data_IF_666745747813
#
_entry.id   IF_666745747813
#
_cell.length_a   1.000
_cell.length_b   1.000
_cell.length_c   1.000
_cell.angle_alpha   90.00
_cell.angle_beta   90.00
_cell.angle_gamma   90.00
#
_symmetry.space_group_name_H-M   'P 1'
#
loop_
_entity.id
_entity.type
_entity.pdbx_description
1 polymer ?
#
# COMPACT_ATOMS: atom_id res chain seq x y z
N UNK A 1 -10.22 48.43 11.71
CA UNK A 1 -10.76 48.02 10.08
C UNK A 1 -9.85 47.14 9.40
N UNK A 2 -9.86 45.62 9.98
CA UNK A 2 -8.68 44.85 9.06
C UNK A 2 -9.36 44.47 7.85
N UNK A 3 -9.15 44.88 6.60
CA UNK A 3 -9.97 44.39 5.70
C UNK A 3 -9.79 42.82 5.43
N UNK A 4 -11.14 41.79 5.57
CA UNK A 4 -10.90 40.44 5.59
C UNK A 4 -10.36 40.74 4.06
N UNK A 5 -9.21 39.96 3.31
CA UNK A 5 -8.76 40.01 2.54
C UNK A 5 -9.63 39.05 1.29
N UNK A 6 -10.74 39.22 1.14
CA UNK A 6 -11.67 38.69 0.49
C UNK A 6 -11.12 38.26 -0.91
N UNK A 7 -9.88 38.31 -1.63
CA UNK A 7 -9.22 38.03 -2.60
C UNK A 7 -8.75 36.74 -2.82
N UNK A 8 -8.97 35.80 -1.95
CA UNK A 8 -8.79 33.97 -2.21
C UNK A 8 -9.05 33.75 -3.27
N UNK A 9 -10.76 33.92 -3.64
CA UNK A 9 -11.44 33.80 -4.95
C UNK A 9 -12.19 34.74 -5.78
N UNK A 10 -11.58 35.38 -6.47
CA UNK A 10 -12.74 35.96 -7.49
C UNK A 10 -13.88 34.99 -7.85
N UNK A 11 -14.93 35.00 -7.91
CA UNK A 11 -16.15 34.08 -8.31
C UNK A 11 -16.54 34.32 -9.67
N UNK A 12 -16.36 33.34 -10.41
CA UNK A 12 -16.38 33.59 -11.64
C UNK A 12 -17.45 32.60 -12.46
N UNK A 13 -17.85 31.15 -11.55
CA UNK A 13 -18.72 30.24 -12.33
C UNK A 13 -19.64 29.84 -11.24
N UNK A 14 -21.00 29.89 -11.33
CA UNK A 14 -21.82 28.97 -10.63
C UNK A 14 -22.04 27.42 -10.88
N UNK A 15 -21.28 26.90 -11.66
CA UNK A 15 -21.01 25.41 -11.95
C UNK A 15 -20.17 25.09 -10.61
N UNK A 16 -20.88 23.87 -10.37
CA UNK A 16 -20.12 22.82 -9.45
C UNK A 16 -18.79 21.99 -9.68
N UNK A 17 -18.11 22.30 -8.73
CA UNK A 17 -16.52 21.29 -9.05
C UNK A 17 -16.49 20.42 -9.94
N UNK A 18 -15.97 20.01 -10.62
CA UNK A 18 -16.00 18.84 -11.32
C UNK A 18 -15.28 17.81 -10.68
N UNK A 19 -15.79 16.26 -9.90
CA UNK A 19 -15.07 15.35 -9.10
C UNK A 19 -13.87 15.18 -9.91
N UNK A 20 -14.13 14.89 -11.32
CA UNK A 20 -12.18 14.79 -12.40
C UNK A 20 -11.48 16.03 -11.78
N UNK A 21 -11.58 17.11 -11.04
CA UNK A 21 -10.57 17.82 -10.92
C UNK A 21 -9.61 17.46 -9.40
N UNK A 22 -10.18 16.39 -8.30
CA UNK A 22 -10.09 15.90 -7.01
C UNK A 22 -9.47 15.05 -7.48
N UNK A 23 -9.59 13.90 -8.54
CA UNK A 23 -9.55 12.71 -8.77
C UNK A 23 -8.22 12.16 -8.70
N UNK A 24 -7.10 13.12 -9.45
CA UNK A 24 -5.91 12.90 -9.69
C UNK A 24 -5.07 12.67 -8.22
N UNK A 25 -5.47 13.71 -7.22
CA UNK A 25 -4.83 13.76 -5.76
C UNK A 25 -5.42 12.69 -5.01
N UNK A 26 -6.31 11.97 -4.85
CA UNK A 26 -7.01 11.14 -4.48
C UNK A 26 -6.01 9.86 -5.08
N UNK A 27 -6.42 9.96 -6.02
CA UNK A 27 -5.54 8.33 -7.10
C UNK A 27 -3.93 8.23 -6.39
N UNK A 28 -3.08 9.35 -6.15
CA UNK A 28 -1.85 9.61 -5.73
C UNK A 28 -1.57 9.40 -4.83
N UNK A 29 -3.07 9.97 -3.35
CA UNK A 29 -2.81 9.77 -2.13
C UNK A 29 -3.51 8.14 -2.40
N UNK A 30 -4.08 7.19 -2.78
CA UNK A 30 -4.18 6.17 -2.71
C UNK A 30 -3.11 4.99 -3.10
N UNK A 31 -2.23 5.80 -3.93
CA UNK A 31 -0.54 4.72 -4.03
C UNK A 31 0.19 4.92 -2.93
N UNK A 32 -0.21 5.94 -1.83
CA UNK A 32 0.76 6.10 -1.26
C UNK A 32 1.94 7.46 -1.67
N UNK A 33 1.28 7.89 -2.55
CA UNK A 33 2.52 8.90 -3.28
C UNK A 33 2.08 10.07 -2.51
N UNK A 34 2.62 10.65 -1.47
CA UNK A 34 2.50 11.59 -0.68
C UNK A 34 3.13 13.19 -1.87
N UNK A 35 4.31 12.81 -1.93
CA UNK A 35 5.17 13.71 -2.91
C UNK A 35 4.27 14.49 -3.91
N UNK A 36 3.76 13.02 -4.58
CA UNK A 36 3.00 13.61 -6.03
C UNK A 36 1.50 14.36 -5.61
N UNK A 37 1.06 13.91 -4.58
CA UNK A 37 -0.28 14.13 -3.95
C UNK A 37 -0.14 16.06 -3.71
N UNK A 38 0.91 15.82 -2.85
CA UNK A 38 1.27 17.69 -2.62
C UNK A 38 1.22 18.50 -3.53
N UNK A 39 2.01 18.14 -4.74
CA UNK A 39 3.09 18.84 -5.88
C UNK A 39 0.75 19.09 -6.20
N UNK A 40 0.38 17.98 -6.78
CA UNK A 40 -1.25 17.73 -7.17
C UNK A 40 -2.24 18.68 -6.81
N UNK A 41 -1.94 18.94 -5.07
CA UNK A 41 -2.95 19.56 -4.43
C UNK A 41 -2.46 21.09 -4.78
N UNK A 42 -1.52 21.53 -4.88
CA UNK A 42 -1.44 22.65 -5.33
C UNK A 42 -1.79 23.56 -6.62
N UNK A 43 -1.40 22.16 -7.75
CA UNK A 43 -2.48 23.07 -8.90
C UNK A 43 -3.92 22.61 -8.74
N UNK A 44 -4.15 21.95 -8.04
CA UNK A 44 -6.12 21.99 -7.48
C UNK A 44 -5.91 23.55 -7.03
N UNK A 45 -5.86 23.78 -6.10
CA UNK A 45 -5.78 25.03 -5.04
C UNK A 45 -5.91 26.01 -6.42
N UNK A 46 -5.03 26.56 -7.63
CA UNK A 46 -5.17 27.38 -8.42
C UNK A 46 -6.26 27.30 -8.96
N UNK A 47 -6.63 25.95 -9.99
CA UNK A 47 -7.76 25.76 -10.08
C UNK A 47 -9.27 26.07 -9.75
N UNK A 48 -9.24 26.04 -8.59
CA UNK A 48 -10.17 26.31 -7.66
C UNK A 48 -11.11 27.16 -7.94
N UNK A 49 -9.47 28.31 -7.87
CA UNK A 49 -9.68 30.08 -7.91
C UNK A 49 -11.07 31.10 -8.56
N UNK A 50 -11.02 30.03 -9.69
CA UNK A 50 -12.47 30.24 -10.67
C UNK A 50 -14.01 30.03 -9.99
N UNK A 51 -13.89 29.02 -8.80
CA UNK A 51 -15.18 28.93 -8.23
C UNK A 51 -15.63 29.45 -7.55
N UNK A 52 -17.22 29.49 -7.35
CA UNK A 52 -18.07 29.91 -5.59
C UNK A 52 -17.38 29.23 -4.59
N UNK A 53 -16.80 30.04 -3.60
CA UNK A 53 -16.34 29.61 -2.04
C UNK A 53 -17.14 28.65 -1.58
N UNK A 54 -18.63 28.62 -1.59
CA UNK A 54 -19.03 27.58 -1.56
C UNK A 54 -18.72 26.16 -1.86
N UNK A 55 -18.82 26.34 -3.53
CA UNK A 55 -19.10 25.10 -4.24
C UNK A 55 -17.26 24.71 -3.84
N UNK A 56 -16.68 25.37 -3.51
CA UNK A 56 -15.36 24.94 -3.30
C UNK A 56 -15.22 24.25 -2.07
N UNK A 57 -15.58 24.73 -0.86
CA UNK A 57 -15.85 24.31 0.27
C UNK A 57 -16.62 22.65 0.84
N UNK A 58 -17.51 22.75 -0.43
CA UNK A 58 -18.33 21.50 -0.77
C UNK A 58 -17.62 20.70 -1.64
N UNK A 59 -16.87 20.75 -2.36
CA UNK A 59 -15.69 19.66 -3.11
C UNK A 59 -14.46 19.60 -2.61
N UNK A 60 -13.94 20.60 -1.12
CA UNK A 60 -12.97 20.21 -0.40
C UNK A 60 -13.38 19.15 0.73
N UNK A 61 -14.70 19.25 1.07
CA UNK A 61 -15.36 18.48 2.40
C UNK A 61 -15.29 17.40 1.67
N UNK A 62 -15.89 16.99 0.24
CA UNK A 62 -15.94 15.60 -0.31
C UNK A 62 -14.35 15.24 -0.50
N UNK A 63 -13.52 15.60 -0.83
CA UNK A 63 -12.15 15.37 -1.07
C UNK A 63 -11.44 14.61 0.11
N UNK A 64 -11.88 15.89 1.35
CA UNK A 64 -10.95 15.39 2.42
C UNK A 64 -11.77 14.03 2.90
N UNK A 65 -13.09 13.90 2.72
CA UNK A 65 -13.43 12.23 3.02
C UNK A 65 -13.22 11.60 2.39
N UNK A 66 -13.22 11.71 0.77
CA UNK A 66 -12.22 10.58 0.71
C UNK A 66 -11.06 9.99 0.64
N UNK A 67 -10.34 11.18 0.89
CA UNK A 67 -9.03 10.91 1.61
C UNK A 67 -8.78 10.20 3.26
N UNK A 68 -10.12 10.36 4.29
CA UNK A 68 -9.95 9.77 5.13
C UNK A 68 -10.21 8.21 4.85
N UNK A 69 -11.05 8.28 3.61
CA UNK A 69 -11.80 6.75 3.69
C UNK A 69 -10.65 6.03 2.88
N UNK A 70 -9.22 6.42 2.25
CA UNK A 70 -8.41 5.81 1.15
C UNK A 70 -8.11 4.23 1.68
N UNK A 71 -7.92 4.35 2.99
CA UNK A 71 -7.33 2.82 3.69
C UNK A 71 -8.43 2.17 4.02
N UNK A 72 -9.49 2.30 4.08
CA UNK A 72 -10.75 1.81 4.22
C UNK A 72 -11.22 0.71 2.85
N UNK A 73 -11.22 -0.55 3.64
CA UNK A 73 -11.59 -1.71 2.29
C UNK A 73 -12.91 -1.62 2.67
N UNK A 74 -13.69 -1.34 3.88
CA UNK A 74 -15.20 -1.64 3.84
C UNK A 74 -15.63 -0.67 3.62
N UNK A 75 -17.02 -0.60 3.02
CA UNK A 75 -17.95 0.80 2.64
C UNK A 75 -18.09 1.39 4.13
N UNK A 76 -17.74 2.98 4.22
CA UNK A 76 -18.08 3.94 5.31
C UNK A 76 -19.61 3.91 5.21
N UNK A 77 -20.22 3.53 6.18
CA UNK A 77 -22.11 3.57 6.77
C UNK A 77 -22.42 5.03 6.30
N UNK A 78 -22.92 5.32 5.35
CA UNK A 78 -23.80 6.43 4.91
C UNK A 78 -23.93 7.79 5.79
N UNK A 79 -24.51 7.07 7.08
CA UNK A 79 -24.16 7.89 7.99
C UNK A 79 -23.36 8.62 8.71
N UNK A 80 -22.01 7.94 8.74
CA UNK A 80 -20.23 8.19 9.42
C UNK A 80 -19.81 8.77 8.04
N UNK A 81 -20.29 8.74 7.26
CA UNK A 81 -19.69 9.90 5.80
C UNK A 81 -20.25 10.56 5.97
N UNK A 82 -21.33 11.25 6.18
CA UNK A 82 -22.31 12.30 6.04
C UNK A 82 -21.65 13.31 7.78
N UNK A 83 -21.43 12.10 8.49
CA UNK A 83 -20.70 13.27 9.52
C UNK A 83 -19.10 13.56 9.59
N UNK A 84 -18.20 12.84 9.01
CA UNK A 84 -16.99 12.83 8.32
C UNK A 84 -17.19 14.50 7.39
N UNK A 85 -17.99 14.10 6.39
CA UNK A 85 -18.02 15.06 5.19
C UNK A 85 -18.47 16.61 6.08
N UNK A 86 -19.30 16.85 6.90
CA UNK A 86 -19.74 17.95 7.87
C UNK A 86 -18.85 18.43 8.60
N UNK A 87 -17.96 17.85 9.34
CA UNK A 87 -17.07 17.80 10.29
C UNK A 87 -15.93 18.45 9.11
N UNK A 88 -15.45 18.29 8.30
CA UNK A 88 -14.38 18.81 6.70
C UNK A 88 -15.22 20.01 6.60
N UNK A 89 -16.42 20.13 6.45
CA UNK A 89 -16.75 21.30 5.68
C UNK A 89 -16.71 22.48 7.03
N UNK A 90 -17.45 22.33 8.28
CA UNK A 90 -17.47 23.08 9.12
C UNK A 90 -15.52 23.30 9.41
N UNK A 91 -15.04 22.56 9.51
CA UNK A 91 -13.52 22.92 9.62
C UNK A 91 -12.65 23.90 8.10
N UNK A 92 -12.97 23.49 6.97
CA UNK A 92 -12.63 24.52 5.76
C UNK A 92 -13.34 25.84 5.89
N UNK A 93 -14.65 25.69 6.29
CA UNK A 93 -15.20 27.24 6.45
C UNK A 93 -14.61 28.34 7.40
N UNK A 94 -14.03 27.67 8.25
CA UNK A 94 -13.31 28.50 9.36
C UNK A 94 -11.92 28.87 9.23
N UNK A 95 -11.76 28.38 8.08
CA UNK A 95 -10.16 29.01 7.69
C UNK A 95 -10.14 30.24 6.46
N UNK A 96 -9.01 31.12 7.21
CA UNK A 96 -9.25 31.94 7.30
C UNK A 96 -8.26 32.94 5.55
N UNK A 97 -7.12 31.86 5.39
CA UNK A 97 -6.29 32.02 4.26
C UNK A 97 -5.91 30.50 3.47
N UNK A 98 -5.52 31.23 2.66
CA UNK A 98 -4.95 29.95 1.63
C UNK A 98 -3.86 29.16 2.11
N UNK A 99 -2.88 29.47 2.66
CA UNK A 99 -1.98 29.05 3.52
C UNK A 99 -2.12 27.85 4.52
N UNK A 100 -3.13 28.19 5.39
CA UNK A 100 -4.28 27.55 6.50
C UNK A 100 -5.05 26.46 5.41
N UNK A 101 -5.74 26.40 4.55
CA UNK A 101 -6.12 25.83 3.60
C UNK A 101 -5.02 24.60 3.03
N UNK A 102 -4.01 25.18 2.21
CA UNK A 102 -2.89 23.96 1.75
C UNK A 102 -2.30 23.55 2.71
N UNK A 103 -2.06 23.70 4.17
CA UNK A 103 -1.40 23.27 5.31
C UNK A 103 -2.27 21.93 5.91
N UNK A 104 -4.01 22.16 5.71
CA UNK A 104 -5.30 21.54 6.34
C UNK A 104 -4.91 20.33 5.26
N UNK A 105 -4.96 20.56 4.11
CA UNK A 105 -5.05 19.16 2.76
C UNK A 105 -3.61 18.44 3.13
N UNK A 106 -2.64 19.70 3.30
CA UNK A 106 -1.31 18.75 2.86
C UNK A 106 -1.38 17.90 4.31
N UNK A 107 -1.85 17.85 4.98
CA UNK A 107 -1.53 17.28 6.58
C UNK A 107 -2.57 15.69 6.39
N UNK A 108 -3.63 16.32 5.88
CA UNK A 108 -4.71 15.29 5.30
C UNK A 108 -4.25 14.11 4.45
N UNK A 109 -3.62 14.97 3.34
CA UNK A 109 -3.10 13.86 2.78
C UNK A 109 -1.20 12.77 3.18
N UNK A 110 -0.55 13.70 3.96
CA UNK A 110 0.24 12.58 5.04
C UNK A 110 -0.40 11.55 5.44
N UNK A 111 -1.15 12.05 6.42
CA UNK A 111 -2.19 10.94 7.05
C UNK A 111 -2.79 9.88 6.13
N UNK A 112 -3.30 10.09 5.20
CA UNK A 112 -3.56 8.87 3.92
C UNK A 112 -2.91 8.58 3.60
N UNK A 113 -2.02 9.23 3.16
CA UNK A 113 -0.80 7.88 2.45
C UNK A 113 0.07 7.78 3.74
N UNK A 114 0.37 7.43 4.79
CA UNK A 114 0.98 7.05 6.04
C UNK A 114 -0.01 5.67 6.08
N UNK A 115 -1.27 5.86 6.07
CA UNK A 115 -2.13 4.66 6.66
C UNK A 115 -1.83 3.81 5.74
N UNK A 116 -2.00 4.17 4.22
CA UNK A 116 -2.19 3.08 3.19
C UNK A 116 -0.41 2.39 3.10
N UNK A 117 0.30 3.05 3.17
CA UNK A 117 1.30 2.83 3.35
C UNK A 117 2.10 2.09 4.54
N UNK A 118 1.41 1.87 5.61
CA UNK A 118 1.11 0.99 6.88
C UNK A 118 0.57 -0.01 6.50
N UNK A 119 -0.52 0.16 6.04
CA UNK A 119 -1.77 -1.43 5.48
C UNK A 119 -1.16 -1.91 4.54
N UNK A 120 -0.21 -1.38 3.60
CA UNK A 120 0.53 -2.42 2.33
C UNK A 120 1.79 -3.17 2.90
N UNK A 121 2.84 -2.44 3.85
CA UNK A 121 3.88 -3.19 4.77
C UNK A 121 3.27 -4.67 5.55
N UNK A 122 2.02 -3.88 5.86
CA UNK A 122 1.65 -5.48 7.01
C UNK A 122 0.59 -6.30 6.14
N UNK A 123 0.24 -6.16 5.21
CA UNK A 123 0.25 -7.22 3.91
C UNK A 123 1.43 -7.72 3.41
N UNK A 124 2.11 -7.24 2.85
CA UNK A 124 3.52 -7.84 2.93
C UNK A 124 3.84 -8.62 4.00
N UNK A 125 3.91 -7.98 4.95
CA UNK A 125 4.69 -8.88 6.10
C UNK A 125 4.06 -9.89 6.32
N UNK A 126 2.52 -10.11 5.86
CA UNK A 126 1.47 -11.12 6.62
C UNK A 126 1.46 -11.89 5.57
N UNK A 127 1.69 -11.77 3.91
CA UNK A 127 1.71 -12.67 2.91
C UNK A 127 3.27 -13.88 3.23
N UNK A 128 4.29 -12.67 3.30
CA UNK A 128 5.83 -13.38 3.12
C UNK A 128 5.70 -14.29 4.79
N UNK A 129 5.27 -13.68 5.68
CA UNK A 129 4.93 -15.57 6.94
C UNK A 129 4.14 -16.71 6.82
N UNK A 130 3.31 -16.34 5.61
CA UNK A 130 2.33 -17.00 5.16
C UNK A 130 3.17 -18.23 4.40
N UNK A 131 3.81 -16.99 3.36
CA UNK A 131 4.68 -18.11 2.19
C UNK A 131 5.92 -18.64 3.29
N UNK A 132 6.45 -18.48 4.20
CA UNK A 132 7.09 -19.14 4.93
C UNK A 132 6.82 -20.12 5.59
N UNK A 133 5.75 -20.12 6.34
CA UNK A 133 5.04 -21.47 6.55
C UNK A 133 5.03 -22.55 5.81
N UNK A 134 4.32 -21.81 4.74
CA UNK A 134 4.21 -23.06 3.67
C UNK A 134 5.20 -23.72 3.32
N UNK A 135 6.32 -22.99 2.56
CA UNK A 135 7.69 -23.75 2.47
C UNK A 135 8.44 -24.15 3.25
N UNK A 136 8.31 -23.81 4.63
CA UNK A 136 8.57 -24.57 5.59
C UNK A 136 8.36 -25.97 6.13
N UNK A 137 6.90 -26.09 5.68
CA UNK A 137 6.29 -27.30 5.50
C UNK A 137 6.33 -28.32 4.65
N UNK A 138 6.76 -27.53 3.37
CA UNK A 138 7.01 -28.44 1.78
C UNK A 138 8.10 -28.00 0.82
N UNK A 139 9.11 -28.19 2.08
CA UNK A 139 10.45 -28.10 1.47
C UNK A 139 11.15 -29.17 0.87
N UNK A 140 10.95 -30.14 1.47
CA UNK A 140 11.05 -31.34 1.09
C UNK A 140 10.45 -32.08 0.05
N UNK A 141 9.39 -31.76 -0.80
CA UNK A 141 8.91 -32.03 -1.51
C UNK A 141 9.41 -31.32 -3.16
N UNK A 142 9.53 -32.17 -4.15
CA UNK A 142 10.66 -31.96 -4.92
C UNK A 142 10.06 -31.00 -6.21
N UNK A 143 9.00 -31.04 -5.86
CA UNK A 143 7.77 -30.65 -6.96
C UNK A 143 7.40 -28.64 -6.28
N UNK A 144 8.26 -28.41 -4.81
CA UNK A 144 8.05 -26.90 -4.69
C UNK A 144 8.34 -26.10 -5.56
N UNK A 145 7.70 -25.64 -5.65
CA UNK A 145 7.47 -24.42 -6.70
C UNK A 145 6.98 -22.58 -6.24
N UNK A 146 7.67 -21.92 -7.20
CA UNK A 146 6.77 -20.22 -7.07
C UNK A 146 5.24 -20.46 -7.03
N UNK A 147 5.09 -21.41 -8.17
CA UNK A 147 4.21 -21.16 -8.45
C UNK A 147 2.40 -21.73 -7.27
N UNK A 148 3.51 -22.22 -6.88
CA UNK A 148 2.40 -22.74 -5.57
C UNK A 148 2.49 -22.27 -4.47
N UNK A 149 3.48 -21.57 -4.00
CA UNK A 149 3.40 -20.83 -3.20
C UNK A 149 2.75 -19.75 -3.11
N UNK A 150 2.54 -18.91 -4.47
CA UNK A 150 2.10 -17.60 -5.11
C UNK A 150 0.51 -17.99 -4.95
N UNK A 151 -0.08 -19.09 -5.40
CA UNK A 151 -1.35 -19.90 -5.23
C UNK A 151 -2.06 -19.64 -4.07
N UNK A 152 -0.99 -20.00 -2.82
CA UNK A 152 -1.38 -20.32 -1.94
C UNK A 152 -1.49 -18.85 -1.08
N UNK A 153 -0.74 -18.18 -1.09
CA UNK A 153 -0.94 -16.57 -0.62
C UNK A 153 -2.09 -15.51 -1.39
N UNK A 154 -2.15 -16.07 -2.82
CA UNK A 154 -3.07 -15.09 -3.44
C UNK A 154 -1.87 -13.95 -4.37
N UNK A 155 -1.10 -14.30 -4.47
CA UNK A 155 -0.12 -13.12 -5.71
C UNK A 155 -0.18 -13.89 -6.68
N UNK A 156 0.73 -13.12 -7.49
CA UNK A 156 1.57 -13.45 -8.49
C UNK A 156 2.40 -13.94 -8.77
N UNK A 157 2.68 -15.18 -9.32
CA UNK A 157 4.38 -15.64 -8.87
C UNK A 157 5.57 -14.85 -9.38
N UNK A 158 5.19 -13.69 -10.32
CA UNK A 158 6.98 -12.58 -10.16
C UNK A 158 6.43 -11.79 -9.51
N UNK A 159 5.00 -11.26 -8.71
CA UNK A 159 5.53 -10.52 -7.81
C UNK A 159 6.12 -11.32 -6.18
N UNK A 160 5.73 -12.27 -6.08
CA UNK A 160 5.78 -13.03 -5.15
C UNK A 160 7.77 -13.22 -5.14
N UNK A 161 8.25 -13.18 -6.37
CA UNK A 161 9.62 -13.90 -6.56
C UNK A 161 10.76 -12.42 -6.20
N UNK A 162 9.90 -11.11 -6.73
CA UNK A 162 10.38 -10.15 -6.35
C UNK A 162 10.53 -9.61 -4.80
N UNK A 163 9.16 -9.60 -4.36
CA UNK A 163 9.12 -9.55 -3.44
C UNK A 163 9.54 -10.59 -2.33
N UNK A 164 10.18 -11.73 -2.45
CA UNK A 164 10.61 -12.81 -1.58
C UNK A 164 12.23 -12.47 -1.91
N UNK A 165 12.56 -12.03 -2.98
CA UNK A 165 14.16 -11.90 -3.25
C UNK A 165 14.67 -10.42 -2.34
N UNK A 166 13.69 -9.26 -2.02
CA UNK A 166 14.16 -8.08 -1.72
C UNK A 166 13.85 -8.20 -0.06
N UNK A 167 12.96 -8.96 0.66
CA UNK A 167 12.75 -9.26 1.74
C UNK A 167 14.12 -10.17 2.28
N UNK A 168 14.12 -11.54 1.51
CA UNK A 168 15.07 -12.98 2.04
C UNK A 168 16.78 -12.33 1.49
N UNK A 169 16.66 -11.62 1.04
CA UNK A 169 18.15 -10.97 0.11
C UNK A 169 18.34 -12.79 -0.44
N UNK A 170 17.65 -13.21 -0.66
CA UNK A 170 18.15 -14.85 -1.80
C UNK A 170 16.79 -14.95 -2.70
N UNK A 171 17.08 -15.53 -3.94
CA UNK A 171 16.35 -16.21 -4.54
C UNK A 171 15.29 -17.07 -4.03
N UNK A 172 13.86 -17.88 -4.41
CA UNK A 172 13.09 -18.54 -3.38
C UNK A 172 13.90 -19.98 -3.82
N UNK A 173 14.43 -20.41 -5.20
CA UNK A 173 15.25 -21.60 -5.60
C UNK A 173 16.17 -21.40 -4.13
N UNK A 174 17.47 -20.49 -3.99
CA UNK A 174 18.58 -20.76 -3.34
C UNK A 174 18.19 -20.89 -1.61
N UNK A 175 17.02 -20.41 -1.10
CA UNK A 175 16.17 -20.36 0.30
C UNK A 175 16.03 -21.68 0.10
N UNK A 176 15.21 -22.12 -0.68
CA UNK A 176 14.76 -24.17 -0.73
C UNK A 176 15.84 -25.04 -0.32
N UNK A 177 17.02 -24.62 -1.32
CA UNK A 177 17.98 -25.67 -1.69
C UNK A 177 18.85 -25.19 -0.31
N UNK A 178 18.85 -24.23 0.53
CA UNK A 178 19.72 -23.69 1.88
C UNK A 178 18.93 -24.73 2.83
N UNK A 179 17.51 -24.78 3.04
CA UNK A 179 16.93 -25.71 4.19
C UNK A 179 16.92 -26.86 3.55
N UNK A 180 16.76 -27.47 2.28
CA UNK A 180 17.23 -29.11 1.64
C UNK A 180 18.50 -29.43 2.13
N UNK A 181 19.37 -28.65 2.63
CA UNK A 181 21.17 -28.95 2.62
C UNK A 181 21.43 -29.05 4.06
N UNK A 182 20.85 -27.73 4.75
CA UNK A 182 20.80 -27.77 6.32
C UNK A 182 20.33 -29.70 7.07
N UNK A 183 18.88 -30.08 6.41
CA UNK A 183 18.42 -30.91 6.66
C UNK A 183 19.25 -32.09 6.34
N UNK A 184 19.62 -32.53 5.33
CA UNK A 184 20.19 -33.34 4.87
C UNK A 184 21.18 -33.80 5.55
N UNK A 185 22.34 -32.58 5.87
CA UNK A 185 23.02 -32.70 7.14
C UNK A 185 22.73 -33.05 8.22
N UNK A 186 21.78 -32.76 8.40
CA UNK A 186 21.05 -33.02 10.08
C UNK A 186 21.30 -34.42 10.04
N UNK A 187 20.53 -35.32 8.69
CA UNK A 187 19.64 -36.37 9.07
C UNK A 187 21.53 -37.18 8.43
N UNK A 188 22.50 -36.76 7.85
CA UNK A 188 23.81 -37.90 7.94
C UNK A 188 24.35 -37.16 8.84
N UNK A 189 24.39 -36.91 10.05
CA UNK A 189 24.80 -36.69 11.46
C UNK A 189 24.39 -37.60 12.36
N UNK A 190 22.59 -37.42 12.19
CA UNK A 190 22.44 -37.86 13.50
C UNK A 190 21.68 -39.78 13.00
N UNK A 191 21.30 -39.57 11.37
CA UNK A 191 20.53 -41.12 11.30
C UNK A 191 21.60 -42.21 10.56
N UNK A 192 22.77 -42.15 10.46
CA UNK A 192 23.56 -42.96 9.38
C UNK A 192 23.18 -43.16 8.29
N UNK A 193 22.84 -42.33 7.30
CA UNK A 193 22.06 -42.85 6.53
C UNK A 193 23.27 -42.74 5.48
N UNK A 194 22.97 -42.81 3.73
CA UNK A 194 23.94 -42.46 2.59
C UNK A 194 23.56 -40.95 2.19
N UNK A 195 24.47 -41.20 1.47
CA UNK A 195 24.51 -38.99 0.89
C UNK A 195 23.21 -39.05 0.47
N UNK A 196 22.96 -40.45 -0.51
CA UNK A 196 22.39 -40.54 -1.48
C UNK A 196 20.37 -40.35 -0.91
N UNK A 197 20.25 -41.06 -0.09
CA UNK A 197 19.33 -41.21 0.54
C UNK A 197 18.95 -40.10 1.90
N UNK A 198 20.08 -39.25 2.38
CA UNK A 198 20.01 -38.05 2.67
C UNK A 198 19.52 -36.88 1.80
N UNK A 199 20.23 -36.94 0.95
CA UNK A 199 19.75 -36.05 -0.24
C UNK A 199 17.91 -36.13 -0.80
N UNK A 200 17.74 -37.79 -0.97
CA UNK A 200 16.20 -37.84 -1.45
C UNK A 200 15.57 -37.50 -0.78
N UNK A 201 15.37 -37.56 0.68
CA UNK A 201 14.71 -37.43 1.84
C UNK A 201 14.71 -36.18 2.12
N UNK A 202 15.23 -34.98 1.86
CA UNK A 202 16.02 -33.66 1.96
C UNK A 202 15.07 -33.07 0.66
N UNK A 203 14.58 -34.03 -0.23
CA UNK A 203 13.39 -33.14 -1.44
C UNK A 203 14.38 -33.10 -2.59
N UNK A 204 15.74 -33.64 -2.75
CA UNK A 204 16.40 -33.47 -3.82
C UNK A 204 16.12 -34.59 -5.00
N UNK A 205 15.63 -34.04 -6.20
CA UNK A 205 15.46 -34.85 -7.48
C UNK A 205 16.30 -35.59 -7.71
N UNK A 206 17.95 -35.33 -7.77
CA UNK A 206 18.91 -36.66 -8.06
C UNK A 206 20.63 -35.51 -7.12
N UNK A 207 21.31 -36.80 -7.53
CA UNK A 207 22.57 -36.65 -6.21
C UNK A 207 23.51 -35.94 -7.08
N UNK A 208 23.02 -34.80 -8.21
CA UNK A 208 24.23 -33.96 -9.15
C UNK A 208 24.83 -32.75 -8.24
N UNK A 209 23.81 -32.45 -6.98
CA UNK A 209 24.07 -31.51 -6.53
C UNK A 209 24.53 -31.36 -5.00
N UNK A 210 25.54 -32.67 -5.20
CA UNK A 210 25.94 -32.86 -3.72
C UNK A 210 27.38 -33.24 -3.81
N UNK A 211 27.93 -32.98 -5.00
CA UNK A 211 29.15 -33.46 -5.73
C UNK A 211 30.07 -32.21 -5.60
N UNK A 212 29.85 -30.73 -5.39
CA UNK A 212 30.24 -29.42 -5.38
C UNK A 212 31.27 -29.08 -3.87
#
# INVERSE_FOLDING_TARGET
DQVCDSSIFETKKDEDVPKKLLQPVIDAAKCGDEIQAKQLTATLLKQLSGYEIKKIFHALSYFSTELENVSVQVPVATKKYQEIYMMHYIKLSSLINQKQLYDYLSNLIEDACLEVNTYQERSIRTDMLSALEYINSHYQEPELSVEQVSEVIHISPSYFSRMFREISELSFPEYVNNLRLNYASELLKTKRLSVKEAAQKAGFSGTSYFSA
#
